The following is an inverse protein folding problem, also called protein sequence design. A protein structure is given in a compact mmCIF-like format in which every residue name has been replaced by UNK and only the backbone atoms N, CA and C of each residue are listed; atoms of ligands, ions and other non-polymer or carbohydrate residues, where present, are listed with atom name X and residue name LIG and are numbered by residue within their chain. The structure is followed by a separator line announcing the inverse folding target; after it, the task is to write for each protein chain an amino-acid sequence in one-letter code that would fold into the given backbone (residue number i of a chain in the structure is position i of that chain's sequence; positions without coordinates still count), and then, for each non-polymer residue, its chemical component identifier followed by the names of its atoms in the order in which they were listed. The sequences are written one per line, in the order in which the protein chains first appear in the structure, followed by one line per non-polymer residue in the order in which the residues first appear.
data_IF_428385298661
#
_entry.id   IF_428385298661
#
_cell.length_a   1.000
_cell.length_b   1.000
_cell.length_c   1.000
_cell.angle_alpha   90.00
_cell.angle_beta   90.00
_cell.angle_gamma   90.00
#
_symmetry.space_group_name_H-M   'P 1'
#
loop_
_entity.id
_entity.type
_entity.pdbx_description
1 polymer ?
#
# COMPACT_ATOMS: atom_id res chain seq x y z
N UNK A 1 27.64 57.19 18.60
CA UNK A 1 28.39 55.61 17.40
C UNK A 1 28.87 54.95 18.98
N UNK A 2 28.44 53.74 18.55
CA UNK A 2 27.49 53.01 17.54
C UNK A 2 26.78 51.35 17.83
N UNK A 3 25.73 51.65 18.24
CA UNK A 3 25.00 50.53 18.85
C UNK A 3 24.70 49.51 17.93
N UNK A 4 25.30 48.55 17.97
CA UNK A 4 25.42 46.96 16.84
C UNK A 4 24.49 46.40 17.59
N UNK A 5 22.92 46.68 16.92
CA UNK A 5 22.27 45.82 16.81
C UNK A 5 22.00 44.47 15.87
N UNK A 6 23.30 43.53 16.69
CA UNK A 6 23.04 42.46 16.38
C UNK A 6 21.28 41.73 16.69
N UNK A 7 20.57 42.27 15.39
CA UNK A 7 19.30 41.70 15.20
C UNK A 7 19.37 40.03 14.83
N UNK A 8 19.88 38.93 15.40
CA UNK A 8 19.59 37.37 14.89
C UNK A 8 18.54 37.25 14.08
N UNK A 9 18.43 37.14 12.84
CA UNK A 9 16.98 36.54 12.22
C UNK A 9 16.44 35.57 12.71
N UNK A 10 15.48 35.85 13.05
CA UNK A 10 14.77 34.76 13.94
C UNK A 10 14.31 33.60 12.93
N UNK A 11 15.39 32.66 12.63
CA UNK A 11 15.16 31.43 11.52
C UNK A 11 14.01 30.76 11.97
N UNK A 12 12.83 30.87 11.89
CA UNK A 12 11.79 29.99 11.72
C UNK A 12 11.95 28.38 11.54
N UNK A 13 11.61 27.39 12.43
CA UNK A 13 11.92 26.46 12.34
C UNK A 13 10.64 25.51 10.66
N UNK A 14 11.31 25.31 10.15
CA UNK A 14 10.54 24.74 8.27
C UNK A 14 9.64 24.03 8.91
N UNK A 15 8.21 24.29 8.36
CA UNK A 15 7.17 23.74 8.43
C UNK A 15 6.94 22.60 8.38
N UNK A 16 7.66 21.64 7.74
CA UNK A 16 7.82 19.99 7.68
C UNK A 16 8.52 19.47 9.25
N UNK A 17 9.00 19.96 9.85
CA UNK A 17 9.42 19.83 11.20
C UNK A 17 8.16 20.07 12.44
N UNK A 18 7.43 20.84 12.24
CA UNK A 18 6.50 21.06 12.76
C UNK A 18 5.08 19.76 12.42
N UNK A 19 4.84 19.31 13.65
CA UNK A 19 4.21 17.81 13.77
C UNK A 19 2.67 18.53 14.01
N UNK A 20 2.33 19.71 14.53
CA UNK A 20 1.32 20.14 15.44
C UNK A 20 0.24 20.81 13.74
N UNK A 21 1.15 21.94 13.20
CA UNK A 21 1.16 21.75 11.81
C UNK A 21 0.54 20.83 10.84
N UNK A 22 1.32 19.97 11.08
CA UNK A 22 1.25 18.22 10.02
C UNK A 22 -0.27 17.85 10.06
N UNK A 23 -0.23 17.71 11.61
CA UNK A 23 -1.57 17.35 11.92
C UNK A 23 -3.18 18.23 11.36
N UNK A 24 -2.78 19.20 11.47
CA UNK A 24 -4.05 20.57 11.32
C UNK A 24 -4.47 20.06 10.13
N UNK A 25 -5.86 20.44 9.99
CA UNK A 25 -6.58 20.71 8.58
C UNK A 25 -5.85 21.16 7.73
N UNK A 26 -5.35 22.48 7.67
CA UNK A 26 -4.28 23.20 6.23
C UNK A 26 -3.21 21.71 5.54
N UNK A 27 -2.94 21.35 6.61
CA UNK A 27 -1.61 20.06 6.17
C UNK A 27 -1.91 18.75 5.85
N UNK A 28 -3.78 18.52 5.43
CA UNK A 28 -4.47 18.36 4.44
C UNK A 28 -3.94 17.46 3.33
N UNK A 29 -3.93 18.37 2.49
CA UNK A 29 -3.07 18.43 1.09
C UNK A 29 -1.52 17.59 1.01
N UNK A 30 -0.73 17.92 2.06
CA UNK A 30 0.29 17.37 2.23
C UNK A 30 0.52 15.85 2.82
N UNK A 31 -0.14 15.16 3.62
CA UNK A 31 -0.50 13.93 4.07
C UNK A 31 -1.16 13.40 2.76
N UNK A 32 -1.79 13.38 1.80
CA UNK A 32 -2.75 13.20 1.28
C UNK A 32 -1.33 12.74 -0.19
N UNK A 33 -0.53 13.81 -0.22
CA UNK A 33 0.75 13.26 -1.48
C UNK A 33 1.36 12.63 -0.65
N UNK A 34 2.08 12.66 0.75
CA UNK A 34 2.61 11.66 1.31
C UNK A 34 2.03 10.58 1.54
N UNK A 35 1.05 10.19 1.56
CA UNK A 35 0.07 8.82 1.44
C UNK A 35 0.22 8.49 -0.20
N UNK A 36 0.64 9.26 -1.19
CA UNK A 36 0.83 8.81 -2.71
C UNK A 36 2.26 8.38 -2.82
N UNK A 37 3.10 9.60 -2.52
CA UNK A 37 4.78 9.66 -2.74
C UNK A 37 5.50 8.56 -2.29
N UNK A 38 5.21 8.32 -0.76
CA UNK A 38 5.92 6.85 -0.13
C UNK A 38 5.68 5.56 -0.54
N UNK A 39 4.67 5.01 -0.81
CA UNK A 39 4.07 4.26 -1.15
C UNK A 39 4.86 3.88 -2.75
N UNK A 40 5.17 4.71 -3.48
CA UNK A 40 5.04 5.21 -5.05
C UNK A 40 7.21 4.93 -4.82
N UNK A 41 7.33 5.32 -3.78
CA UNK A 41 9.08 5.55 -4.02
C UNK A 41 9.65 4.02 -3.54
N UNK A 42 8.25 3.27 -1.93
CA UNK A 42 9.07 1.98 -1.88
C UNK A 42 9.07 0.89 -2.69
N UNK A 43 7.52 0.97 -3.78
CA UNK A 43 7.14 -0.11 -4.76
C UNK A 43 8.72 0.07 -6.08
N UNK A 44 8.95 1.15 -6.42
CA UNK A 44 9.98 1.63 -7.53
C UNK A 44 11.28 1.36 -6.53
N UNK A 45 11.54 1.06 -5.42
CA UNK A 45 13.08 0.69 -4.68
C UNK A 45 13.22 -1.12 -4.42
N UNK A 46 12.18 -1.57 -4.56
CA UNK A 46 11.60 -3.17 -4.09
C UNK A 46 11.55 -3.43 -6.57
N UNK A 47 11.57 -2.78 -7.21
CA UNK A 47 11.66 -3.44 -8.61
C UNK A 47 10.34 -3.71 -8.89
N UNK A 48 8.83 -3.27 -8.57
CA UNK A 48 8.05 -3.48 -8.91
C UNK A 48 7.92 -2.82 -9.81
N UNK A 49 7.79 -3.57 -11.27
CA UNK A 49 7.05 -2.49 -12.45
C UNK A 49 6.10 -3.62 -12.69
N UNK A 50 5.75 -4.69 -12.74
CA UNK A 50 4.37 -4.81 -13.09
C UNK A 50 3.38 -5.90 -12.17
N UNK A 51 2.42 -5.29 -11.55
CA UNK A 51 1.43 -5.78 -10.82
C UNK A 51 0.31 -6.71 -11.59
N UNK A 52 0.03 -7.72 -10.76
CA UNK A 52 -1.17 -8.36 -11.35
C UNK A 52 -2.14 -7.47 -9.72
N UNK A 53 -3.54 -7.11 -10.08
CA UNK A 53 -4.48 -6.93 -9.22
C UNK A 53 -5.53 -7.49 -8.64
N UNK A 54 -5.32 -8.14 -7.94
CA UNK A 54 -6.45 -9.42 -7.43
C UNK A 54 -7.88 -8.64 -6.80
N UNK A 55 -8.83 -8.97 -7.38
CA UNK A 55 -9.64 -7.94 -6.05
C UNK A 55 -11.19 -9.45 -6.02
N UNK A 56 -11.85 -9.52 -4.58
CA UNK A 56 -12.17 -9.92 -4.28
C UNK A 56 -13.25 -9.58 -2.79
N UNK A 57 -14.16 -10.95 -2.53
CA UNK A 57 -14.99 -10.39 -1.03
C UNK A 57 -14.46 -10.31 0.20
N UNK A 58 -13.89 -9.77 0.49
CA UNK A 58 -13.40 -9.87 2.02
C UNK A 58 -14.38 -10.95 3.42
N UNK A 59 -15.41 -11.21 2.81
CA UNK A 59 -16.28 -12.22 3.17
C UNK A 59 -16.08 -13.60 3.04
N UNK A 60 -15.51 -14.39 2.05
CA UNK A 60 -15.19 -15.20 1.58
C UNK A 60 -14.48 -15.99 2.49
N UNK A 61 -14.90 -17.13 3.60
CA UNK A 61 -14.37 -17.67 4.06
C UNK A 61 -13.43 -18.49 4.18
N UNK A 62 -12.05 -18.90 4.56
CA UNK A 62 -11.12 -19.29 4.73
C UNK A 62 -11.71 -20.93 4.89
N UNK A 63 -10.68 -22.10 4.34
CA UNK A 63 -11.35 -23.71 4.67
C UNK A 63 -11.32 -23.79 6.13
N UNK A 64 -10.56 -23.06 7.21
CA UNK A 64 -10.96 -23.50 8.70
C UNK A 64 -12.22 -22.34 9.18
N UNK A 65 -12.42 -21.55 8.77
CA UNK A 65 -13.55 -20.61 9.33
C UNK A 65 -14.86 -21.03 8.42
N UNK A 66 -14.88 -22.07 7.52
CA UNK A 66 -16.18 -22.57 6.99
C UNK A 66 -16.86 -23.47 7.37
N UNK A 67 -16.99 -24.03 8.63
CA UNK A 67 -17.28 -25.08 9.74
C UNK A 67 -17.90 -23.82 10.45
N UNK A 68 -17.72 -22.52 10.98
CA UNK A 68 -18.41 -21.48 11.59
C UNK A 68 -19.10 -20.51 10.60
N UNK A 69 -19.03 -20.86 9.54
CA UNK A 69 -19.71 -19.80 8.71
C UNK A 69 -21.25 -20.13 8.46
N UNK A 70 -21.45 -18.99 8.23
CA UNK A 70 -23.43 -18.98 7.82
C UNK A 70 -23.46 -19.09 6.48
N UNK A 71 -24.29 -19.79 6.06
CA UNK A 71 -25.04 -20.43 4.68
C UNK A 71 -24.29 -19.47 3.23
N UNK A 72 -24.80 -18.26 4.17
CA UNK A 72 -24.00 -16.91 2.29
C UNK A 72 -22.69 -17.23 2.55
N UNK A 73 -22.03 -16.91 3.46
CA UNK A 73 -20.31 -17.45 3.37
C UNK A 73 -20.19 -18.18 2.82
N UNK A 74 -20.82 -19.58 3.16
CA UNK A 74 -19.85 -20.67 2.45
C UNK A 74 -20.11 -20.96 1.27
N UNK A 75 -21.49 -20.05 0.33
CA UNK A 75 -21.46 -20.21 -1.14
C UNK A 75 -19.80 -19.10 -1.71
N UNK A 76 -19.63 -18.69 -0.44
CA UNK A 76 -18.68 -18.03 -1.48
C UNK A 76 -16.87 -18.24 -0.85
N UNK A 77 -17.44 -19.67 -0.23
CA UNK A 77 -16.06 -20.23 0.27
C UNK A 77 -14.84 -20.71 -1.17
N UNK A 78 -15.63 -21.32 -1.99
CA UNK A 78 -15.26 -21.84 -3.11
C UNK A 78 -14.42 -20.86 -3.68
N UNK A 79 -14.78 -19.74 -4.10
CA UNK A 79 -14.24 -18.28 -4.84
C UNK A 79 -12.50 -18.74 -4.06
N UNK A 80 -12.82 -18.73 -2.48
CA UNK A 80 -11.15 -18.50 -1.60
C UNK A 80 -10.36 -19.43 -2.36
N UNK A 81 -10.65 -20.54 -2.64
CA UNK A 81 -9.86 -21.83 -3.31
C UNK A 81 -9.13 -21.51 -4.44
N UNK A 82 -10.56 -21.06 -5.57
CA UNK A 82 -10.16 -20.68 -7.24
C UNK A 82 -9.01 -19.36 -6.92
N UNK A 83 -9.26 -18.92 -5.95
CA UNK A 83 -8.55 -17.26 -6.13
C UNK A 83 -7.14 -17.93 -5.44
N UNK A 84 -6.82 -18.55 -4.56
CA UNK A 84 -5.23 -19.19 -4.12
C UNK A 84 -5.04 -20.03 -5.70
N UNK A 85 -5.87 -21.05 -5.95
CA UNK A 85 -5.12 -21.42 -7.20
C UNK A 85 -4.96 -20.56 -8.41
N UNK A 86 -5.44 -20.30 -8.80
CA UNK A 86 -5.43 -19.14 -9.78
C UNK A 86 -4.71 -18.15 -9.33
N UNK A 87 -3.99 -17.69 -7.91
CA UNK A 87 -2.39 -17.08 -7.89
C UNK A 87 -1.70 -17.79 -8.06
N UNK A 88 -1.37 -19.29 -7.87
CA UNK A 88 -0.64 -20.34 -7.59
C UNK A 88 -0.54 -20.35 -8.89
N UNK A 89 -0.97 -20.39 -9.93
CA UNK A 89 -1.15 -20.69 -11.53
C UNK A 89 0.27 -19.44 -11.91
N UNK A 90 -0.67 -18.56 -11.40
CA UNK A 90 -0.17 -16.81 -12.62
C UNK A 90 1.41 -16.90 -12.11
N UNK A 91 1.64 -17.48 -10.86
CA UNK A 91 2.81 -17.49 -9.97
C UNK A 91 3.84 -18.04 -10.52
N UNK A 92 3.30 -19.38 -10.96
CA UNK A 92 4.19 -20.37 -11.44
C UNK A 92 4.80 -20.00 -13.21
N UNK A 93 3.54 -19.57 -13.85
CA UNK A 93 3.17 -18.99 -15.55
C UNK A 93 4.53 -17.74 -15.29
N UNK A 94 4.23 -16.80 -14.29
CA UNK A 94 5.29 -15.90 -14.41
C UNK A 94 6.96 -15.94 -14.39
N UNK A 95 7.24 -16.59 -13.54
CA UNK A 95 8.41 -17.81 -13.38
C UNK A 95 9.18 -18.54 -14.53
N UNK A 96 8.04 -19.14 -15.06
CA UNK A 96 8.50 -19.61 -16.42
C UNK A 96 8.59 -18.98 -17.95
N UNK A 97 8.39 -17.38 -17.70
CA UNK A 97 8.77 -16.58 -18.55
C UNK A 97 9.71 -15.79 -18.63
N UNK A 98 10.80 -16.22 -17.39
CA UNK A 98 11.93 -15.77 -17.78
C UNK A 98 13.20 -15.86 -18.30
N UNK A 99 13.04 -15.96 -19.55
CA UNK A 99 13.66 -15.31 -20.75
C UNK A 99 13.86 -13.83 -21.04
N UNK A 100 12.37 -13.11 -19.96
CA UNK A 100 12.41 -12.31 -20.07
C UNK A 100 12.91 -11.11 -18.64
N UNK A 101 13.04 -10.30 -18.78
CA UNK A 101 13.45 -9.74 -17.63
C UNK A 101 12.38 -8.98 -16.74
N UNK A 102 11.37 -9.18 -16.98
CA UNK A 102 9.77 -8.93 -16.12
C UNK A 102 9.19 -9.33 -15.27
N UNK A 103 9.47 -8.59 -14.05
CA UNK A 103 8.53 -9.28 -12.47
C UNK A 103 7.21 -8.64 -12.37
N UNK A 104 6.98 -9.89 -12.53
CA UNK A 104 5.36 -9.57 -11.86
C UNK A 104 4.42 -9.85 -10.46
N UNK A 105 4.38 -8.83 -10.16
CA UNK A 105 4.06 -9.15 -8.67
C UNK A 105 2.35 -9.16 -8.79
N UNK A 106 1.91 -9.70 -7.50
CA UNK A 106 0.45 -10.18 -6.60
C UNK A 106 -0.21 -8.65 -5.79
N UNK A 107 -0.79 -8.22 -5.94
CA UNK A 107 -1.35 -6.62 -5.44
C UNK A 107 -2.99 -6.93 -5.24
N UNK A 108 -3.21 -6.86 -3.61
CA UNK A 108 -4.54 -7.24 -3.16
C UNK A 108 -4.63 -5.68 -2.40
N UNK A 109 -6.43 -5.27 -2.20
CA UNK A 109 -6.29 -4.71 -1.17
C UNK A 109 -6.26 -5.11 0.79
N UNK A 110 -5.01 -6.10 0.54
CA UNK A 110 -5.13 -6.32 2.39
C UNK A 110 -6.29 -6.51 3.14
N UNK A 111 -7.20 -7.22 2.61
CA UNK A 111 -8.37 -7.97 3.29
C UNK A 111 -7.91 -9.06 4.08
N UNK A 112 -8.92 -10.02 4.52
CA UNK A 112 -8.68 -10.87 5.31
C UNK A 112 -8.72 -12.21 4.57
#
# INVERSE_FOLDING_TARGET
MTENNDKKAFKSKKAYKNLEFLNSRDARTIRILAEYLYPKAQLEKEGVQNTIVIFGSARAPSPEELATSNEERGKLAKYYNCTRELTAKLSKWVKALEENEQTYVVCSGGGP
#
